data_IF_412153388772
#
_entry.id   IF_412153388772
#
_cell.length_a   1.000
_cell.length_b   1.000
_cell.length_c   1.000
_cell.angle_alpha   90.00
_cell.angle_beta   90.00
_cell.angle_gamma   90.00
#
_symmetry.space_group_name_H-M   'P 1'
#
loop_
_entity.id
_entity.type
_entity.pdbx_description
1 polymer ?
#
# COMPACT_ATOMS: atom_id res chain seq x y z
N UNK A 1 -12.69 -1.62 20.46
CA UNK A 1 -10.95 -1.35 20.45
C UNK A 1 -10.94 -0.31 21.80
N UNK A 2 -10.17 -0.70 22.65
CA UNK A 2 -9.71 0.22 23.68
C UNK A 2 -8.99 1.41 22.94
N UNK A 3 -8.88 2.33 23.85
CA UNK A 3 -7.99 3.75 23.79
C UNK A 3 -6.91 3.28 23.32
N UNK A 4 -5.82 2.06 23.98
CA UNK A 4 -4.70 1.79 24.04
C UNK A 4 -4.32 1.52 22.67
N UNK A 5 -5.38 -0.30 22.31
CA UNK A 5 -5.42 -0.34 20.70
C UNK A 5 -5.16 0.29 19.49
N UNK A 6 -6.32 1.68 19.90
CA UNK A 6 -6.36 2.87 18.60
C UNK A 6 -4.98 3.25 18.76
N UNK A 7 -4.47 3.83 20.09
CA UNK A 7 -3.14 4.39 19.57
C UNK A 7 -2.30 3.68 18.98
N UNK A 8 -1.95 2.24 19.11
CA UNK A 8 -0.87 1.40 18.80
C UNK A 8 -1.57 1.24 17.12
N UNK A 9 -2.27 1.26 16.96
CA UNK A 9 -2.52 0.91 15.49
C UNK A 9 -3.07 2.46 14.73
N UNK A 10 -2.65 3.83 15.80
CA UNK A 10 -2.52 5.04 14.56
C UNK A 10 -1.04 4.86 14.90
N UNK A 11 0.36 4.30 15.43
CA UNK A 11 1.37 4.26 15.39
C UNK A 11 1.77 3.24 14.48
N UNK A 12 1.33 2.11 14.27
CA UNK A 12 1.44 1.70 12.98
C UNK A 12 1.07 2.22 11.91
N UNK A 13 0.18 2.76 11.86
CA UNK A 13 -0.50 3.59 10.86
C UNK A 13 1.03 4.00 10.21
N UNK A 14 1.30 5.36 11.09
CA UNK A 14 2.14 6.17 10.57
C UNK A 14 3.15 5.83 10.67
N UNK A 15 4.06 4.61 10.88
CA UNK A 15 5.17 4.10 10.54
C UNK A 15 4.93 3.24 9.51
N UNK A 16 4.14 2.89 8.59
CA UNK A 16 4.00 2.08 7.14
C UNK A 16 3.64 3.56 6.25
N UNK A 17 2.75 4.85 6.42
CA UNK A 17 3.19 5.29 6.10
C UNK A 17 4.44 6.27 5.78
N UNK A 18 5.36 6.39 6.67
CA UNK A 18 6.63 7.16 7.00
C UNK A 18 8.00 6.34 6.34
N UNK A 19 7.60 4.95 5.77
CA UNK A 19 8.45 3.65 5.10
C UNK A 19 7.78 3.60 4.02
N UNK A 20 7.04 3.16 3.36
CA UNK A 20 6.18 2.88 2.43
C UNK A 20 5.34 3.98 1.32
N UNK A 21 4.64 4.55 2.55
CA UNK A 21 3.38 6.34 1.87
C UNK A 21 2.48 5.31 2.28
N UNK A 22 1.53 6.11 1.51
CA UNK A 22 0.09 6.00 1.78
C UNK A 22 -0.97 5.91 0.54
N UNK A 23 0.12 5.45 -0.66
CA UNK A 23 -0.63 5.17 -1.66
C UNK A 23 -0.50 3.56 -2.41
N UNK A 24 -1.72 3.26 -2.45
CA UNK A 24 -2.13 2.16 -3.25
C UNK A 24 -2.19 1.99 -5.29
N UNK A 25 -1.18 0.65 -5.69
CA UNK A 25 -1.36 1.21 -7.10
C UNK A 25 -1.76 -0.17 -7.91
N UNK A 26 -2.28 0.13 -9.03
CA UNK A 26 -2.46 -0.97 -9.89
C UNK A 26 -1.54 -1.31 -10.99
N UNK A 27 -0.98 -2.22 -11.45
CA UNK A 27 0.09 -2.21 -12.51
C UNK A 27 -0.39 -3.40 -13.31
N UNK A 28 -0.14 -3.18 -14.87
CA UNK A 28 -0.27 -4.12 -15.68
C UNK A 28 0.98 -4.33 -16.55
N UNK A 29 1.04 -5.55 -16.23
CA UNK A 29 2.50 -6.27 -16.91
C UNK A 29 2.28 -7.12 -17.91
N UNK A 30 1.95 -6.80 -19.30
CA UNK A 30 1.56 -7.16 -20.33
C UNK A 30 0.18 -7.96 -20.22
N UNK A 31 -1.15 -7.56 -19.55
CA UNK A 31 -1.84 -8.06 -19.57
C UNK A 31 -2.30 -8.54 -17.68
N UNK A 32 -1.74 -8.96 -17.74
CA UNK A 32 -1.11 -9.38 -16.10
C UNK A 32 -1.62 -8.00 -14.90
N UNK A 33 -2.52 -8.23 -14.11
CA UNK A 33 -3.21 -6.92 -13.41
C UNK A 33 -2.33 -7.40 -11.83
N UNK A 34 -1.51 -6.61 -11.50
CA UNK A 34 -1.40 -6.62 -10.15
C UNK A 34 -1.86 -5.33 -9.04
N UNK A 35 -2.24 -5.66 -8.20
CA UNK A 35 -2.80 -5.11 -7.34
C UNK A 35 -1.43 -4.51 -5.92
N UNK A 36 -1.50 -3.55 -5.65
CA UNK A 36 -0.20 -3.14 -4.73
C UNK A 36 -0.84 -2.39 -3.72
N UNK A 37 -0.65 -3.31 -2.75
CA UNK A 37 -0.75 -1.98 -0.99
C UNK A 37 -0.50 -0.80 -1.16
N UNK A 38 1.02 -1.02 -0.85
CA UNK A 38 2.15 -0.30 -1.18
C UNK A 38 2.83 0.25 -2.17
N UNK A 39 3.85 1.66 -1.66
CA UNK A 39 4.85 1.83 -3.12
C UNK A 39 5.92 0.74 -3.07
N UNK A 40 6.38 0.39 -1.86
CA UNK A 40 7.18 -0.85 -1.81
C UNK A 40 6.99 -1.78 -2.98
N UNK A 41 5.47 -2.48 -3.25
CA UNK A 41 5.19 -3.37 -3.69
C UNK A 41 5.54 -2.94 -5.17
N UNK A 42 4.91 -2.09 -5.47
CA UNK A 42 4.62 -1.41 -6.97
C UNK A 42 6.08 -0.92 -7.66
N UNK A 43 7.33 -1.51 -6.54
CA UNK A 43 8.74 -0.26 -6.86
C UNK A 43 9.24 -2.06 -7.10
N UNK A 44 8.68 -3.16 -6.27
CA UNK A 44 9.33 -4.37 -6.40
C UNK A 44 9.43 -5.10 -7.97
N UNK A 45 7.96 -4.90 -8.18
CA UNK A 45 7.39 -5.96 -9.34
C UNK A 45 7.99 -4.54 -10.58
N UNK A 46 7.93 -3.09 -10.36
CA UNK A 46 8.75 -2.48 -11.28
C UNK A 46 10.52 -3.16 -11.57
N UNK A 47 11.26 -3.00 -10.51
CA UNK A 47 12.39 -4.30 -10.70
C UNK A 47 12.83 -5.69 -11.42
N UNK A 48 11.45 -5.87 -10.99
CA UNK A 48 11.14 -7.29 -12.09
C UNK A 48 10.76 -7.38 -13.59
N UNK A 49 9.94 -6.47 -13.62
CA UNK A 49 8.88 -6.70 -15.01
C UNK A 49 9.46 -4.83 -16.10
N UNK A 50 10.41 -4.55 -15.61
CA UNK A 50 10.36 -3.05 -16.34
C UNK A 50 9.50 -2.64 -17.39
N UNK A 51 9.10 -3.32 -18.69
CA UNK A 51 8.02 -2.90 -18.86
C UNK A 51 6.78 -2.72 -18.53
N UNK A 52 6.15 -3.06 -17.16
CA UNK A 52 4.85 -3.05 -16.88
C UNK A 52 4.45 -1.11 -16.37
N UNK A 53 3.34 -0.89 -16.82
CA UNK A 53 2.90 0.44 -16.07
C UNK A 53 1.82 0.40 -15.24
N UNK A 54 2.18 1.26 -14.33
CA UNK A 54 0.61 2.11 -13.43
C UNK A 54 -0.11 2.40 -14.61
N UNK A 55 -1.52 1.54 -14.28
CA UNK A 55 -2.43 1.66 -14.77
C UNK A 55 -3.49 2.76 -13.90
N UNK A 56 -3.07 2.28 -12.42
CA UNK A 56 -4.00 3.07 -11.66
C UNK A 56 -3.82 3.50 -10.07
N UNK A 57 -3.71 4.79 -9.49
CA UNK A 57 -2.93 4.99 -8.21
C UNK A 57 -4.09 5.83 -7.30
N UNK A 58 -4.40 5.53 -6.25
CA UNK A 58 -4.97 6.39 -5.39
C UNK A 58 -4.54 6.06 -4.35
N UNK A 59 -4.49 7.65 -3.47
CA UNK A 59 -4.32 7.67 -2.07
C UNK A 59 -5.33 6.83 -1.22
N UNK A 60 -4.60 6.08 0.16
CA UNK A 60 -5.23 4.93 0.76
C UNK A 60 -6.18 5.76 1.76
N UNK A 61 -7.40 5.41 1.40
CA UNK A 61 -8.58 5.94 2.89
C UNK A 61 -8.41 5.53 4.10
N UNK A 62 -8.67 6.21 5.17
CA UNK A 62 -8.69 5.72 6.76
C UNK A 62 -8.50 3.87 7.08
N UNK A 63 -9.99 3.19 6.17
CA UNK A 63 -10.19 2.24 6.46
C UNK A 63 -9.52 1.21 5.84
N UNK A 64 -8.48 1.75 4.83
CA UNK A 64 -7.90 0.94 4.10
C UNK A 64 -6.46 0.64 4.65
N UNK A 65 -6.10 1.68 5.29
CA UNK A 65 -4.66 1.51 6.35
C UNK A 65 -4.82 0.66 7.68
N UNK A 66 -5.86 0.79 8.10
CA UNK A 66 -6.39 -0.15 9.19
C UNK A 66 -6.60 -1.27 8.91
N UNK A 67 -7.22 -1.57 7.88
CA UNK A 67 -7.70 -3.11 7.46
C UNK A 67 -6.17 -3.69 6.95
N UNK A 68 -4.95 -2.70 6.32
CA UNK A 68 -3.69 -3.86 6.00
C UNK A 68 -2.61 -3.41 7.56
N UNK A 69 -2.46 -2.83 8.32
CA UNK A 69 -1.96 -2.24 9.86
C UNK A 69 -3.03 -3.12 10.54
N UNK A 70 -3.55 -4.03 10.39
CA UNK A 70 -4.40 -5.48 11.30
C UNK A 70 -4.45 -6.63 11.11
N UNK A 71 -4.04 -6.34 9.98
CA UNK A 71 -2.84 -8.11 9.24
C UNK A 71 -2.18 -8.43 9.86
#
# INVERSE_FOLDING_TARGET
MTAKEHYKLNQRIERRIASQGDRRYTINNNGIIYDCAFYRDAKDIRSRFPNCKIIRSHKMTRAEMEFFCTI
#
